data_IF_056389149767
#
_entry.id   IF_056389149767
#
_cell.length_a   1.000
_cell.length_b   1.000
_cell.length_c   1.000
_cell.angle_alpha   90.00
_cell.angle_beta   90.00
_cell.angle_gamma   90.00
#
_symmetry.space_group_name_H-M   'P 1'
#
loop_
_entity.id
_entity.type
_entity.pdbx_description
1 polymer ?
#
# COMPACT_ATOMS: atom_id res chain seq x y z
N UNK A 1 17.48 16.42 3.21
CA UNK A 1 16.56 15.32 3.54
C UNK A 1 16.30 14.16 3.97
N UNK A 2 16.42 13.80 5.13
CA UNK A 2 16.61 12.61 6.18
C UNK A 2 15.98 10.99 5.16
N UNK A 3 16.64 9.89 4.88
CA UNK A 3 16.15 8.58 4.56
C UNK A 3 14.90 8.41 5.55
N UNK A 4 13.88 8.04 5.05
CA UNK A 4 12.42 7.37 4.98
C UNK A 4 13.38 6.38 5.75
N UNK A 5 13.84 5.62 5.28
CA UNK A 5 14.75 4.57 5.88
C UNK A 5 15.35 4.69 7.46
N UNK A 6 15.85 5.95 7.71
CA UNK A 6 16.17 5.91 9.42
C UNK A 6 14.97 5.70 9.95
N UNK A 7 13.98 6.84 9.86
CA UNK A 7 12.83 6.80 10.60
C UNK A 7 12.28 5.51 10.51
N UNK A 8 12.09 4.89 9.67
CA UNK A 8 11.70 3.07 10.19
C UNK A 8 12.45 2.36 10.89
N UNK A 9 13.53 2.34 11.15
CA UNK A 9 14.47 2.10 11.87
C UNK A 9 14.30 2.15 12.82
N UNK A 10 14.37 3.72 13.45
CA UNK A 10 14.13 3.81 14.77
C UNK A 10 13.00 3.69 15.37
N UNK A 11 11.83 3.67 15.20
CA UNK A 11 10.67 3.30 15.42
C UNK A 11 10.57 1.91 15.69
N UNK A 12 10.90 1.00 14.65
CA UNK A 12 11.21 -0.25 15.02
C UNK A 12 11.51 -0.70 15.99
N UNK A 13 13.08 -0.13 16.35
CA UNK A 13 14.10 -0.58 17.62
C UNK A 13 12.98 0.16 18.63
N UNK A 14 12.42 1.14 19.11
CA UNK A 14 11.43 1.61 20.01
C UNK A 14 10.36 0.21 20.48
N UNK A 15 9.84 -0.28 19.43
CA UNK A 15 8.82 -1.12 19.38
C UNK A 15 9.07 -2.36 20.34
N UNK A 16 10.62 -3.10 19.61
CA UNK A 16 11.66 -3.82 19.91
C UNK A 16 11.65 -3.94 21.32
N UNK A 17 12.20 -2.98 21.77
CA UNK A 17 12.58 -2.72 23.29
C UNK A 17 11.36 -2.75 24.17
N UNK A 18 10.70 -1.58 23.64
CA UNK A 18 8.92 -1.75 24.43
C UNK A 18 8.18 -3.05 24.89
N UNK A 19 8.42 -4.20 23.80
CA UNK A 19 8.23 -5.77 24.01
C UNK A 19 9.00 -6.47 24.94
N UNK A 20 10.34 -6.25 25.00
CA UNK A 20 11.27 -6.68 25.95
C UNK A 20 11.08 -6.69 26.98
N UNK A 21 10.85 -4.81 27.14
CA UNK A 21 10.74 -4.25 28.40
C UNK A 21 9.53 -5.16 29.28
N UNK A 22 8.30 -5.13 28.64
CA UNK A 22 7.33 -5.84 29.22
C UNK A 22 7.16 -6.90 29.36
N UNK A 23 7.56 -7.95 28.51
CA UNK A 23 8.43 -9.73 28.73
C UNK A 23 9.18 -9.57 29.92
N UNK A 24 10.09 -8.93 30.10
CA UNK A 24 11.01 -8.64 31.29
C UNK A 24 10.26 -8.79 32.62
N UNK A 25 9.24 -7.58 32.53
CA UNK A 25 8.32 -7.13 33.90
C UNK A 25 7.85 -8.41 33.82
N UNK A 26 7.22 -8.96 33.36
CA UNK A 26 6.17 -9.89 33.46
C UNK A 26 6.91 -11.05 33.82
N UNK A 27 8.35 -11.97 33.35
CA UNK A 27 8.91 -12.67 34.05
C UNK A 27 9.51 -12.37 34.93
N UNK A 28 9.73 -11.22 35.56
CA UNK A 28 10.17 -10.55 37.12
C UNK A 28 9.26 -11.08 37.83
N UNK A 29 7.83 -10.64 37.84
CA UNK A 29 6.54 -10.79 38.59
C UNK A 29 6.46 -12.44 38.54
N UNK A 30 6.21 -12.97 37.80
CA UNK A 30 6.66 -14.55 37.63
C UNK A 30 7.22 -15.19 38.34
N UNK A 31 9.12 -14.62 38.54
CA UNK A 31 9.40 -14.92 39.08
C UNK A 31 9.30 -14.73 40.40
N UNK A 32 9.22 -13.94 40.93
CA UNK A 32 9.03 -13.27 42.40
C UNK A 32 7.89 -14.38 42.91
N UNK A 33 7.25 -14.51 42.89
CA UNK A 33 5.57 -15.81 42.56
C UNK A 33 6.04 -16.91 42.85
N UNK A 34 7.07 -17.63 42.63
CA UNK A 34 7.48 -18.31 43.16
C UNK A 34 7.92 -19.05 44.20
N UNK A 35 6.86 -18.71 45.38
CA UNK A 35 8.14 -19.18 46.69
C UNK A 35 8.09 -20.98 46.64
N UNK A 36 8.97 -21.51 47.76
CA UNK A 36 9.27 -22.99 47.76
C UNK A 36 8.61 -23.27 48.59
N UNK A 37 7.95 -22.66 49.94
CA UNK A 37 7.87 -23.14 51.23
C UNK A 37 6.41 -22.14 51.46
N UNK A 38 5.43 -22.64 51.97
CA UNK A 38 4.19 -21.80 52.43
C UNK A 38 4.56 -20.44 53.18
N UNK A 39 4.46 -19.21 52.69
CA UNK A 39 4.44 -18.46 53.37
C UNK A 39 3.74 -16.98 53.18
N UNK A 40 3.62 -16.41 54.66
CA UNK A 40 2.35 -15.48 54.83
C UNK A 40 2.38 -13.94 53.31
N UNK A 41 1.01 -13.97 53.11
CA UNK A 41 0.54 -13.33 51.65
C UNK A 41 1.62 -11.66 52.15
N UNK A 42 1.75 -11.11 53.15
CA UNK A 42 2.32 -10.02 53.14
C UNK A 42 3.87 -9.81 53.24
N UNK A 43 4.50 -10.84 54.49
CA UNK A 43 5.88 -10.22 54.63
C UNK A 43 6.80 -11.44 54.08
N UNK A 44 6.11 -12.81 53.61
CA UNK A 44 6.86 -14.09 52.86
C UNK A 44 7.60 -14.29 53.68
N UNK A 45 7.17 -14.28 55.31
CA UNK A 45 8.03 -14.98 56.47
C UNK A 45 7.26 -16.55 56.07
N UNK A 46 7.93 -17.67 56.19
CA UNK A 46 7.95 -18.87 56.46
C UNK A 46 6.55 -19.39 57.68
N UNK A 47 6.03 -20.07 56.66
CA UNK A 47 4.66 -20.27 57.86
C UNK A 47 4.51 -21.38 58.58
N UNK A 48 5.02 -22.31 57.60
CA UNK A 48 4.90 -24.03 58.33
C UNK A 48 5.45 -24.49 59.35
N UNK A 49 4.72 -25.09 59.89
CA UNK A 49 4.70 -25.59 61.81
C UNK A 49 4.51 -24.48 62.40
N UNK A 50 3.66 -23.51 62.06
CA UNK A 50 3.16 -22.30 63.35
C UNK A 50 2.02 -23.01 63.73
N UNK A 51 1.98 -22.65 65.21
CA UNK A 51 0.90 -23.42 65.69
C UNK A 51 -0.47 -21.92 65.88
N UNK A 52 0.05 -20.89 65.42
CA UNK A 52 -1.05 -19.58 65.94
C UNK A 52 -1.20 -18.93 64.41
N UNK A 53 -2.12 -18.16 64.25
CA UNK A 53 -2.75 -17.82 62.90
C UNK A 53 -1.97 -16.45 62.58
N UNK A 54 -0.94 -15.93 63.50
CA UNK A 54 -0.73 -14.90 63.58
C UNK A 54 1.20 -14.80 63.07
N UNK A 55 1.29 -13.92 62.14
CA UNK A 55 2.94 -13.91 61.30
C UNK A 55 3.75 -12.97 62.69
N UNK A 56 4.33 -14.07 63.40
CA UNK A 56 5.65 -13.38 63.99
C UNK A 56 6.26 -11.87 63.15
N UNK A 57 6.60 -11.62 62.11
CA UNK A 57 7.57 -10.88 61.19
C UNK A 57 6.57 -9.53 61.39
N UNK A 58 5.42 -9.74 60.98
CA UNK A 58 4.67 -8.35 60.78
C UNK A 58 3.42 -8.13 61.67
N UNK A 59 2.78 -9.31 62.17
CA UNK A 59 1.99 -9.35 63.24
C UNK A 59 0.83 -9.08 62.50
N UNK A 60 0.51 -9.60 61.28
CA UNK A 60 -1.29 -9.51 60.68
C UNK A 60 -1.74 -11.09 61.03
N UNK A 61 -2.91 -11.27 61.21
CA UNK A 61 -3.70 -12.77 60.76
C UNK A 61 -2.92 -12.77 59.64
N UNK A 62 -2.92 -14.32 59.52
CA UNK A 62 -2.78 -15.27 58.25
C UNK A 62 -3.72 -15.17 57.36
N UNK A 63 -5.08 -14.99 58.01
CA UNK A 63 -6.50 -15.54 57.58
C UNK A 63 -6.50 -14.26 56.57
N UNK A 64 -6.88 -13.07 57.15
CA UNK A 64 -6.41 -11.77 56.42
C UNK A 64 -5.12 -11.17 55.39
N UNK A 65 -4.27 -11.61 55.83
CA UNK A 65 -3.23 -11.56 55.19
C UNK A 65 -2.85 -12.94 53.80
N UNK A 66 -3.26 -13.79 54.13
CA UNK A 66 -3.43 -14.87 53.11
C UNK A 66 -2.09 -15.79 53.06
N UNK A 67 -2.22 -16.85 52.78
CA UNK A 67 -1.06 -18.06 52.98
C UNK A 67 -0.80 -18.42 51.27
N UNK A 68 0.27 -18.22 50.88
CA UNK A 68 1.25 -18.35 49.91
C UNK A 68 1.47 -19.64 49.77
N UNK A 69 0.42 -20.80 49.27
CA UNK A 69 0.94 -22.15 49.46
C UNK A 69 1.82 -22.47 48.25
N UNK A 70 3.00 -23.21 47.73
CA UNK A 70 3.93 -23.49 46.72
C UNK A 70 2.79 -24.47 46.08
N UNK A 71 2.04 -24.16 45.00
CA UNK A 71 1.70 -25.00 44.18
C UNK A 71 -0.13 -24.78 43.74
N UNK A 72 -0.70 -24.18 44.82
CA UNK A 72 -1.78 -23.68 44.79
C UNK A 72 -1.55 -22.11 44.63
N UNK A 73 -2.07 -22.46 42.89
CA UNK A 73 -1.55 -21.01 42.01
C UNK A 73 -2.93 -19.82 42.36
N UNK A 74 -3.34 -18.52 42.68
CA UNK A 74 -4.10 -18.14 43.49
C UNK A 74 -4.74 -18.01 41.83
N UNK A 75 -6.23 -18.07 41.53
CA UNK A 75 -7.03 -17.78 40.18
C UNK A 75 -6.70 -16.37 39.70
N UNK A 76 -5.70 -16.06 39.64
CA UNK A 76 -5.61 -14.09 39.17
C UNK A 76 -6.08 -14.21 37.81
N UNK A 77 -7.12 -14.16 37.92
CA UNK A 77 -8.09 -13.87 36.47
C UNK A 77 -7.77 -12.67 36.07
N UNK A 78 -7.16 -11.86 36.60
CA UNK A 78 -6.31 -10.48 35.77
C UNK A 78 -5.36 -10.59 35.02
N UNK A 79 -4.60 -11.66 34.78
CA UNK A 79 -3.37 -11.75 34.21
C UNK A 79 -3.65 -12.38 32.52
N UNK A 80 -4.81 -13.19 32.36
CA UNK A 80 -5.17 -13.46 31.15
C UNK A 80 -6.40 -12.38 29.97
N UNK A 81 -6.81 -11.52 30.50
CA UNK A 81 -7.40 -10.35 30.36
C UNK A 81 -6.46 -9.49 29.38
N UNK A 82 -5.10 -9.43 30.88
CA UNK A 82 -3.77 -8.31 30.11
C UNK A 82 -3.22 -8.78 29.24
N UNK A 83 -2.95 -10.09 29.08
CA UNK A 83 -2.09 -11.09 28.17
C UNK A 83 -2.87 -10.86 26.68
N UNK A 84 -4.26 -11.07 26.82
CA UNK A 84 -4.80 -11.19 26.09
C UNK A 84 -5.40 -9.47 25.14
N UNK A 85 -4.71 -8.60 26.29
CA UNK A 85 -4.85 -7.33 25.50
C UNK A 85 -3.52 -7.08 24.69
N UNK A 86 -2.20 -7.32 25.75
CA UNK A 86 -1.21 -6.95 25.38
C UNK A 86 -1.00 -7.73 23.81
N UNK A 87 -1.38 -8.95 23.81
CA UNK A 87 -1.33 -9.76 22.26
C UNK A 87 -2.26 -9.04 21.39
N UNK A 88 -3.17 -8.31 21.29
CA UNK A 88 -3.97 -7.80 20.76
C UNK A 88 -3.28 -6.03 20.27
N UNK A 89 -3.09 -5.78 21.19
CA UNK A 89 -2.26 -4.38 20.85
C UNK A 89 -1.21 -4.78 20.25
N UNK A 90 -0.03 -5.97 20.29
CA UNK A 90 0.79 -6.30 19.50
C UNK A 90 0.56 -6.33 18.44
N UNK A 91 -0.63 -7.13 17.65
CA UNK A 91 -0.96 -7.62 16.75
C UNK A 91 -1.60 -6.38 15.47
N UNK A 92 -2.22 -5.64 16.15
CA UNK A 92 -2.63 -4.37 15.74
C UNK A 92 -1.35 -3.34 15.45
N UNK A 93 -0.34 -3.19 15.98
CA UNK A 93 0.73 -2.47 16.05
C UNK A 93 1.48 -3.32 14.98
N UNK A 94 1.98 -4.44 14.56
CA UNK A 94 2.24 -4.92 14.02
C UNK A 94 1.89 -4.99 12.28
N UNK A 95 0.71 -5.21 12.10
CA UNK A 95 -0.41 -4.81 10.98
C UNK A 95 -0.35 -3.64 10.45
N UNK A 96 -0.35 -2.16 11.66
CA UNK A 96 0.15 -0.82 11.44
C UNK A 96 1.41 -0.87 10.64
N UNK A 97 2.59 -1.61 11.22
CA UNK A 97 3.85 -1.46 10.57
C UNK A 97 3.55 -2.66 9.24
N UNK A 98 3.10 -3.45 8.98
CA UNK A 98 3.31 -3.81 7.59
C UNK A 98 2.47 -2.79 6.97
N UNK A 99 1.37 -2.58 7.03
CA UNK A 99 0.75 -1.74 5.89
C UNK A 99 1.88 -0.34 5.52
N UNK A 100 2.48 -0.03 6.89
CA UNK A 100 3.49 1.34 6.66
C UNK A 100 4.60 0.75 5.43
N UNK A 101 5.24 -0.26 5.73
CA UNK A 101 6.65 -0.91 5.03
C UNK A 101 5.74 -1.02 3.61
N UNK A 102 4.62 -1.79 3.32
CA UNK A 102 4.04 -2.57 2.00
C UNK A 102 3.67 -0.93 1.07
N UNK A 103 2.72 -0.30 1.54
CA UNK A 103 2.74 1.05 1.35
C UNK A 103 4.36 2.35 0.90
N UNK A 104 5.48 1.53 1.58
CA UNK A 104 6.06 2.77 1.40
C UNK A 104 7.64 1.88 0.00
N UNK A 105 6.92 0.44 -0.05
CA UNK A 105 7.68 -0.01 -0.94
C UNK A 105 7.72 0.69 -2.73
N UNK A 106 8.23 1.43 -3.59
CA UNK A 106 7.83 1.79 -4.77
C UNK A 106 7.67 0.95 -5.80
N UNK A 107 8.05 -0.78 -6.27
CA UNK A 107 7.62 -1.56 -6.83
C UNK A 107 6.20 -1.71 -6.99
N UNK A 108 5.21 -1.77 -6.21
CA UNK A 108 4.25 -2.24 -6.02
C UNK A 108 2.92 -1.04 -6.39
N UNK A 109 3.12 0.05 -6.70
CA UNK A 109 2.36 0.78 -6.81
C UNK A 109 2.38 0.95 -8.49
N UNK A 110 1.31 0.34 -9.09
CA UNK A 110 0.98 1.27 -10.87
C UNK A 110 -0.14 2.16 -10.73
N UNK A 111 0.70 3.28 -10.91
CA UNK A 111 0.50 4.60 -11.12
C UNK A 111 -0.57 4.78 -12.78
N UNK A 112 -1.89 4.85 -12.21
CA UNK A 112 -2.48 5.22 -13.96
C UNK A 112 -2.22 6.75 -14.18
N UNK A 113 -1.51 7.19 -15.30
CA UNK A 113 -1.57 8.63 -15.88
C UNK A 113 -2.37 8.88 -17.25
N UNK A 114 -3.24 10.18 -17.06
CA UNK A 114 -2.87 10.95 -18.19
C UNK A 114 -2.68 12.14 -18.52
N UNK A 115 -1.51 12.17 -19.39
CA UNK A 115 -1.11 13.55 -19.35
C UNK A 115 -1.78 14.00 -20.71
N UNK A 116 -2.27 15.56 -20.49
CA UNK A 116 -2.74 16.23 -21.96
C UNK A 116 -1.72 17.20 -22.12
N UNK A 117 -1.01 17.07 -23.16
CA UNK A 117 -0.44 18.30 -24.23
C UNK A 117 -0.93 18.88 -25.11
N UNK A 118 -0.67 19.97 -25.47
CA UNK A 118 -0.89 20.77 -25.97
C UNK A 118 0.20 20.53 -27.05
N UNK A 119 0.49 20.17 -29.03
CA UNK A 119 1.47 19.93 -29.87
C UNK A 119 0.76 20.82 -30.85
N UNK A 120 1.59 22.17 -30.93
CA UNK A 120 1.83 22.88 -32.13
C UNK A 120 2.65 22.36 -33.21
N UNK A 121 2.17 21.81 -34.59
CA UNK A 121 2.70 21.81 -35.38
C UNK A 121 3.71 23.06 -36.27
N UNK A 122 3.54 23.83 -36.02
CA UNK A 122 4.09 25.56 -36.38
C UNK A 122 4.03 25.89 -37.60
N UNK A 123 2.88 25.10 -38.77
CA UNK A 123 2.18 25.64 -39.77
C UNK A 123 1.14 26.37 -40.01
N UNK A 124 1.18 27.43 -40.99
CA UNK A 124 0.20 28.44 -40.95
C UNK A 124 -1.35 27.84 -41.25
N UNK A 125 -1.39 26.57 -40.64
CA UNK A 125 -3.08 26.19 -41.17
C UNK A 125 -3.56 25.16 -40.11
N UNK A 126 -2.88 25.12 -39.48
CA UNK A 126 -3.32 23.78 -37.84
C UNK A 126 -3.43 24.52 -36.78
N UNK A 127 -4.36 24.71 -36.17
CA UNK A 127 -4.89 24.38 -35.13
C UNK A 127 -4.30 23.91 -33.91
N UNK A 128 -3.82 24.27 -32.67
CA UNK A 128 -2.89 23.21 -32.06
C UNK A 128 -3.88 21.78 -32.03
N UNK A 129 -2.88 20.71 -31.66
CA UNK A 129 -3.44 19.32 -31.43
C UNK A 129 -3.58 18.78 -29.91
N UNK A 130 -4.37 19.06 -29.36
CA UNK A 130 -4.58 18.47 -27.90
C UNK A 130 -4.44 17.09 -28.11
N UNK A 131 -3.21 16.23 -27.38
CA UNK A 131 -2.79 15.06 -27.29
C UNK A 131 -3.24 14.50 -26.00
N UNK A 132 -4.38 14.01 -25.43
CA UNK A 132 -4.32 13.05 -24.05
C UNK A 132 -3.64 11.24 -24.56
N UNK A 133 -2.51 11.28 -23.49
CA UNK A 133 -1.90 10.20 -23.53
C UNK A 133 -2.15 9.34 -22.22
N UNK A 134 -2.66 8.22 -21.97
CA UNK A 134 -2.85 7.30 -20.66
C UNK A 134 -1.89 6.07 -20.67
N UNK A 135 -1.22 6.04 -19.66
CA UNK A 135 -0.71 4.83 -19.58
C UNK A 135 -0.15 4.15 -17.90
N UNK A 136 0.47 3.47 -17.69
CA UNK A 136 1.20 3.24 -16.46
C UNK A 136 2.46 3.36 -16.39
N UNK A 137 2.83 3.72 -15.15
CA UNK A 137 3.93 3.75 -14.31
C UNK A 137 4.51 2.98 -12.74
N UNK A 138 5.25 2.31 -12.86
CA UNK A 138 5.73 1.74 -11.84
C UNK A 138 6.36 2.41 -10.53
N UNK A 139 6.97 3.67 -10.86
CA UNK A 139 7.20 4.80 -10.13
C UNK A 139 6.44 6.26 -10.26
N UNK A 140 6.23 7.30 -8.99
CA UNK A 140 6.39 8.23 -9.01
C UNK A 140 7.26 9.76 -10.13
N UNK A 141 8.30 8.84 -10.44
CA UNK A 141 9.38 9.85 -10.44
C UNK A 141 9.47 9.73 -12.02
N UNK A 142 8.72 8.52 -12.90
CA UNK A 142 8.82 8.65 -14.05
C UNK A 142 7.81 8.64 -14.77
N UNK A 143 7.25 8.96 -14.15
CA UNK A 143 5.97 9.96 -15.10
C UNK A 143 5.92 10.29 -16.23
N UNK A 144 7.15 11.27 -16.40
CA UNK A 144 7.90 12.18 -17.58
C UNK A 144 8.28 11.23 -18.64
N UNK A 145 8.63 10.33 -18.12
CA UNK A 145 9.44 9.85 -19.21
C UNK A 145 8.85 8.04 -19.43
N UNK A 146 7.58 7.53 -19.03
CA UNK A 146 6.80 6.26 -19.08
C UNK A 146 6.19 6.58 -20.32
N UNK A 147 6.30 5.56 -21.11
CA UNK A 147 5.65 5.14 -22.72
C UNK A 147 3.96 5.51 -22.74
N UNK A 148 3.64 6.15 -23.05
CA UNK A 148 1.77 5.77 -22.91
C UNK A 148 1.41 4.70 -23.19
N UNK A 149 0.54 3.79 -23.01
CA UNK A 149 -0.24 3.18 -23.22
C UNK A 149 -1.08 3.12 -24.59
N UNK A 150 -1.57 4.10 -24.35
CA UNK A 150 -2.48 4.83 -25.44
C UNK A 150 -2.54 6.26 -25.59
N UNK A 151 -2.62 6.93 -27.02
CA UNK A 151 -2.56 7.94 -27.62
C UNK A 151 -3.62 8.73 -28.22
N UNK A 152 -4.24 9.87 -27.93
CA UNK A 152 -5.20 9.94 -28.70
C UNK A 152 -4.94 12.04 -28.92
N UNK A 153 -5.02 11.94 -30.44
CA UNK A 153 -4.61 13.28 -30.90
C UNK A 153 -6.17 13.47 -31.18
N UNK A 154 -6.11 14.72 -30.78
CA UNK A 154 -7.80 15.35 -31.05
C UNK A 154 -7.54 16.75 -31.80
N UNK A 155 -8.03 17.09 -33.00
CA UNK A 155 -7.86 18.23 -33.72
C UNK A 155 -8.80 19.15 -32.78
N UNK A 156 -8.10 20.31 -32.54
CA UNK A 156 -9.10 21.81 -32.44
C UNK A 156 -9.76 22.32 -33.69
N UNK A 157 -10.77 21.77 -34.11
CA UNK A 157 -11.31 22.11 -35.64
C UNK A 157 -11.95 23.80 -34.91
N UNK A 158 -11.43 25.07 -35.76
CA UNK A 158 -12.31 26.19 -35.64
C UNK A 158 -13.16 26.42 -36.10
N UNK A 159 -13.55 24.73 -36.83
CA UNK A 159 -15.16 25.29 -37.61
C UNK A 159 -16.30 24.15 -37.15
N UNK A 160 -17.18 24.75 -37.53
CA UNK A 160 -18.61 23.84 -37.24
C UNK A 160 -17.97 22.19 -37.79
N UNK A 161 -17.01 21.60 -38.30
CA UNK A 161 -16.74 20.64 -38.11
C UNK A 161 -16.61 19.39 -37.60
N UNK A 162 -16.94 17.70 -37.28
CA UNK A 162 -16.70 17.46 -36.08
C UNK A 162 -15.40 17.04 -35.53
N UNK A 163 -14.82 17.39 -34.23
CA UNK A 163 -13.43 17.12 -33.90
C UNK A 163 -13.25 15.24 -34.54
N UNK A 164 -11.76 15.03 -34.79
CA UNK A 164 -11.46 13.75 -35.41
C UNK A 164 -10.67 13.43 -34.13
N UNK A 165 -10.23 12.09 -34.02
CA UNK A 165 -9.63 11.69 -33.02
C UNK A 165 -9.08 10.51 -34.07
N UNK A 166 -7.04 10.52 -33.68
CA UNK A 166 -6.51 9.62 -33.84
C UNK A 166 -6.37 8.63 -32.84
N UNK A 167 -6.44 7.59 -32.72
CA UNK A 167 -5.81 6.88 -31.49
C UNK A 167 -5.15 5.84 -32.32
N UNK A 168 -4.15 5.67 -30.86
CA UNK A 168 -2.67 4.83 -31.31
C UNK A 168 -2.81 4.22 -29.87
N UNK A 169 -3.12 3.00 -29.55
CA UNK A 169 -2.77 1.93 -29.20
C UNK A 169 -1.30 1.27 -29.47
N UNK A 170 0.00 1.70 -28.52
CA UNK A 170 0.94 1.07 -27.94
C UNK A 170 1.06 -0.32 -27.31
N UNK A 171 0.15 -0.14 -26.55
CA UNK A 171 0.01 -2.05 -25.59
C UNK A 171 -0.48 -2.77 -27.15
N UNK A 172 -1.58 -2.41 -27.90
CA UNK A 172 -1.87 -3.53 -28.73
C UNK A 172 -1.11 -3.34 -30.47
N UNK A 173 -0.42 -2.62 -30.36
CA UNK A 173 0.89 -2.09 -31.69
C UNK A 173 -0.02 -1.74 -33.06
N UNK A 174 -1.31 -1.35 -32.40
CA UNK A 174 -2.36 -0.82 -33.43
C UNK A 174 -2.36 1.20 -33.29
N UNK A 175 -3.48 1.17 -34.14
CA UNK A 175 -4.06 2.70 -34.28
C UNK A 175 -5.11 2.64 -35.39
N UNK A 176 -6.00 3.90 -34.87
CA UNK A 176 -7.26 4.28 -35.28
C UNK A 176 -7.81 5.11 -35.39
N UNK A 177 -8.49 5.68 -37.01
CA UNK A 177 -9.45 7.17 -36.65
C UNK A 177 -10.31 6.97 -36.38
N UNK A 178 -11.21 7.98 -35.57
CA UNK A 178 -12.51 8.00 -34.88
C UNK A 178 -12.79 9.32 -35.32
N UNK A 179 -14.47 9.33 -35.73
CA UNK A 179 -14.93 10.70 -35.28
C UNK A 179 -15.36 11.22 -33.90
N UNK A 180 -15.24 12.15 -33.58
CA UNK A 180 -15.22 12.84 -32.41
C UNK A 180 -16.11 12.73 -31.43
N UNK A 181 -16.36 13.19 -30.00
CA UNK A 181 -17.06 12.85 -29.09
C UNK A 181 -18.36 14.00 -29.45
N UNK A 182 -19.69 13.46 -29.66
CA UNK A 182 -20.85 14.23 -30.25
C UNK A 182 -21.79 13.47 -30.77
N UNK A 183 -21.05 12.15 -31.91
CA UNK A 183 -22.10 11.53 -33.48
C UNK A 183 -21.97 9.78 -31.82
N UNK A 184 -22.97 9.37 -32.09
CA UNK A 184 -23.27 8.31 -31.94
C UNK A 184 -21.91 7.10 -32.13
N UNK A 185 -21.48 5.82 -31.68
CA UNK A 185 -20.27 5.59 -31.43
C UNK A 185 -19.87 5.45 -32.96
N UNK A 186 -18.63 5.94 -33.24
CA UNK A 186 -17.67 5.51 -34.30
C UNK A 186 -17.67 4.67 -35.21
N UNK A 187 -18.04 4.60 -36.94
CA UNK A 187 -17.69 4.32 -37.66
C UNK A 187 -15.76 4.19 -37.61
N UNK A 188 -15.43 3.20 -37.85
CA UNK A 188 -13.57 3.10 -37.99
C UNK A 188 -13.89 3.54 -39.51
N UNK A 189 -13.08 4.78 -39.38
CA UNK A 189 -12.67 5.45 -40.70
C UNK A 189 -11.53 4.77 -41.43
N UNK A 190 -10.50 4.44 -40.12
CA UNK A 190 -9.19 4.23 -41.15
C UNK A 190 -8.45 3.40 -39.48
N UNK A 191 -7.53 2.39 -39.90
CA UNK A 191 -7.03 1.70 -38.96
C UNK A 191 -5.92 0.72 -39.64
N UNK A 192 -4.97 0.56 -39.07
CA UNK A 192 -3.50 -0.12 -39.17
C UNK A 192 -2.89 -0.77 -38.15
N UNK A 193 -1.32 -1.23 -38.36
CA UNK A 193 -0.04 -0.97 -37.22
C UNK A 193 0.32 0.03 -37.08
N UNK A 194 1.21 -0.15 -35.77
CA UNK A 194 2.37 0.52 -35.52
C UNK A 194 3.51 -0.03 -36.66
N UNK A 195 4.67 1.49 -36.49
CA UNK A 195 4.62 2.18 -36.58
C UNK A 195 3.80 3.02 -37.10
N UNK A 196 3.04 4.07 -37.07
CA UNK A 196 2.36 5.12 -37.88
C UNK A 196 3.36 5.89 -38.96
N UNK A 197 3.14 5.69 -40.23
CA UNK A 197 4.03 6.42 -41.06
C UNK A 197 3.51 7.94 -41.32
N UNK A 198 4.37 8.80 -42.32
CA UNK A 198 3.77 10.13 -42.15
C UNK A 198 2.63 10.18 -43.37
N UNK A 199 2.55 9.03 -43.81
CA UNK A 199 1.45 8.89 -45.40
C UNK A 199 0.16 8.77 -44.63
N UNK A 200 0.16 7.80 -43.45
CA UNK A 200 -1.01 7.68 -42.62
C UNK A 200 -1.54 8.88 -41.62
N UNK A 201 -0.43 9.86 -41.46
CA UNK A 201 -0.81 11.00 -40.46
C UNK A 201 -1.12 11.92 -41.39
N UNK A 202 -0.49 12.35 -43.17
CA UNK A 202 -0.96 13.29 -44.11
C UNK A 202 -2.50 12.67 -44.50
N UNK A 203 -3.26 11.29 -44.84
CA UNK A 203 -4.13 10.85 -44.56
C UNK A 203 -5.28 11.33 -43.56
N UNK A 204 -4.86 11.16 -42.93
CA UNK A 204 -5.50 11.65 -40.85
C UNK A 204 -6.20 13.28 -41.38
N UNK A 205 -4.63 13.79 -41.59
CA UNK A 205 -5.08 15.70 -41.63
C UNK A 205 -5.78 16.10 -42.60
N UNK A 206 -5.65 15.06 -43.70
CA UNK A 206 -5.94 15.25 -45.25
C UNK A 206 -7.87 15.34 -45.08
N UNK A 207 -7.71 14.18 -44.49
CA UNK A 207 -9.61 13.79 -44.18
C UNK A 207 -10.14 14.87 -43.26
N UNK A 208 -9.22 15.17 -42.23
CA UNK A 208 -9.80 16.51 -41.61
C UNK A 208 -10.31 17.97 -42.24
N UNK A 209 -9.21 18.20 -43.68
CA UNK A 209 -9.85 19.01 -44.41
C UNK A 209 -8.56 20.08 -43.93
N UNK A 210 -7.74 19.57 -43.13
CA UNK A 210 -6.63 20.16 -42.89
C UNK A 210 -5.36 20.43 -43.98
N UNK A 211 -4.60 21.25 -44.37
CA UNK A 211 -3.72 21.94 -45.63
C UNK A 211 -2.25 20.77 -45.03
N UNK A 212 -1.69 21.01 -46.71
CA UNK A 212 -0.77 19.80 -46.55
C UNK A 212 0.45 20.53 -45.53
N UNK A 213 0.79 19.26 -44.55
CA UNK A 213 1.94 20.14 -43.69
C UNK A 213 3.08 19.68 -44.54
N UNK A 214 4.34 20.21 -44.31
CA UNK A 214 5.62 19.68 -44.83
C UNK A 214 5.96 18.23 -44.22
N UNK A 215 6.95 17.42 -45.07
CA UNK A 215 7.14 16.50 -44.91
C UNK A 215 8.11 16.14 -43.19
N UNK A 216 8.85 16.82 -43.40
CA UNK A 216 9.43 17.05 -41.91
C UNK A 216 8.38 17.22 -40.82
N UNK A 217 7.37 17.86 -40.84
CA UNK A 217 6.26 17.24 -39.90
C UNK A 217 5.74 16.60 -39.79
N UNK A 218 5.06 15.78 -40.98
CA UNK A 218 4.33 14.65 -40.86
C UNK A 218 5.42 13.63 -40.39
N UNK A 219 6.68 13.87 -40.32
CA UNK A 219 7.56 12.98 -40.00
C UNK A 219 7.90 12.85 -38.39
N UNK A 220 8.18 14.26 -38.16
CA UNK A 220 8.06 14.51 -36.92
C UNK A 220 6.60 13.87 -35.57
N UNK A 221 5.82 14.18 -36.47
CA UNK A 221 4.34 13.79 -35.77
C UNK A 221 4.39 12.17 -35.70
N UNK A 222 4.62 11.41 -36.78
CA UNK A 222 4.54 10.57 -36.95
C UNK A 222 5.75 9.62 -35.63
N UNK A 223 6.97 10.58 -35.80
CA UNK A 223 8.01 10.21 -34.88
C UNK A 223 7.20 10.26 -33.18
N UNK A 224 6.40 11.43 -33.20
CA UNK A 224 6.10 11.59 -31.69
C UNK A 224 4.76 10.47 -31.29
N UNK A 225 4.30 10.43 -32.01
CA UNK A 225 3.23 8.96 -31.50
C UNK A 225 3.91 7.97 -31.48
N UNK A 226 4.77 7.62 -32.81
CA UNK A 226 5.24 6.23 -32.09
C UNK A 226 6.10 6.09 -30.95
N UNK A 227 6.40 7.33 -30.60
CA UNK A 227 7.39 7.41 -29.11
C UNK A 227 6.36 7.53 -27.82
N UNK A 228 4.88 7.54 -28.12
CA UNK A 228 4.62 7.22 -27.08
C UNK A 228 4.00 8.34 -26.47
N UNK A 229 4.22 9.70 -27.20
CA UNK A 229 4.08 11.23 -26.95
C UNK A 229 4.96 11.96 -25.63
N UNK A 230 6.28 11.34 -25.95
CA UNK A 230 7.07 11.33 -24.70
C UNK A 230 8.37 12.58 -25.37
N UNK A 231 9.01 12.28 -26.63
CA UNK A 231 10.03 12.62 -27.31
C UNK A 231 9.42 13.47 -29.12
N UNK A 232 8.91 15.13 -28.70
CA UNK A 232 8.88 15.92 -29.88
C UNK A 232 10.47 15.94 -30.46
N UNK A 233 10.25 15.86 -31.74
CA UNK A 233 11.65 16.64 -32.57
C UNK A 233 10.90 17.76 -33.02
N UNK A 234 12.33 18.88 -33.01
CA UNK A 234 11.75 19.67 -34.02
C UNK A 234 11.00 19.15 -35.51
N UNK A 235 10.07 20.06 -36.20
CA UNK A 235 9.79 21.19 -35.80
C UNK A 235 8.35 21.04 -34.95
N UNK A 236 8.07 20.14 -34.04
CA UNK A 236 7.02 20.27 -33.30
C UNK A 236 7.31 21.21 -31.87
N UNK A 237 6.32 22.32 -31.18
CA UNK A 237 6.25 22.40 -29.56
C UNK A 237 5.68 22.22 -29.08
N UNK A 238 5.79 21.57 -27.78
CA UNK A 238 5.21 20.84 -26.87
C UNK A 238 4.80 21.93 -25.89
N UNK A 239 3.49 22.58 -25.71
CA UNK A 239 3.18 23.36 -24.52
C UNK A 239 2.10 22.27 -23.58
N UNK A 240 2.45 23.07 -22.38
CA UNK A 240 1.19 22.64 -21.15
C UNK A 240 1.74 20.83 -20.62
N UNK A 241 1.92 20.83 -19.62
CA UNK A 241 1.66 19.42 -19.59
C UNK A 241 1.28 18.91 -17.99
N UNK A 242 -0.10 18.66 -17.87
CA UNK A 242 -1.32 18.40 -16.59
C UNK A 242 -1.03 17.19 -16.49
N UNK A 243 -1.02 16.62 -15.22
CA UNK A 243 -1.29 15.29 -14.84
C UNK A 243 -2.45 14.89 -14.47
N UNK A 244 -2.98 14.06 -14.81
CA UNK A 244 -4.74 13.58 -14.48
C UNK A 244 -4.03 12.79 -12.85
N UNK A 245 -5.63 12.28 -12.65
CA UNK A 245 -6.19 11.96 -11.17
C UNK A 245 -5.21 10.83 -10.94
N UNK A 246 -4.41 10.08 -10.24
CA UNK A 246 -3.72 9.43 -10.07
C UNK A 246 -4.47 8.55 -9.11
N UNK A 247 -4.78 7.07 -9.50
CA UNK A 247 -5.29 6.27 -8.37
C UNK A 247 -4.13 5.34 -8.65
N UNK A 248 -3.66 4.81 -6.46
CA UNK A 248 -2.82 3.73 -6.38
C UNK A 248 -3.55 2.92 -6.44
N UNK A 249 -3.60 1.37 -7.38
CA UNK A 249 -4.23 0.49 -7.32
C UNK A 249 -2.99 -0.68 -6.55
N UNK A 250 -3.98 -1.02 -5.11
CA UNK A 250 -4.17 -2.48 -4.80
C UNK A 250 -4.85 -2.15 -3.48
N UNK A 251 -5.95 -2.39 -3.38
CA UNK A 251 -6.81 -2.03 -2.03
C UNK A 251 -6.39 -3.74 -1.60
N UNK A 252 -6.29 -4.58 -2.54
CA UNK A 252 -6.41 -6.14 -2.02
C UNK A 252 -4.97 -6.58 -1.22
N UNK A 253 -3.90 -5.80 -2.06
CA UNK A 253 -2.64 -6.11 -0.78
C UNK A 253 -2.55 -5.54 0.45
N UNK A 254 -3.65 -4.47 1.16
CA UNK A 254 -3.80 -3.89 2.62
C UNK A 254 -4.92 -5.27 3.19
N UNK A 255 -5.78 -5.63 2.37
CA UNK A 255 -6.72 -6.72 2.91
C UNK A 255 -5.99 -7.85 3.39
N UNK A 256 -5.05 -8.30 2.51
CA UNK A 256 -4.49 -9.85 2.55
C UNK A 256 -3.48 -9.49 3.77
N UNK A 257 -2.39 -8.56 3.56
CA UNK A 257 -1.86 -8.23 4.98
C UNK A 257 -2.63 -8.22 6.36
N UNK A 258 -3.70 -7.37 6.46
CA UNK A 258 -4.48 -7.58 7.49
C UNK A 258 -5.25 -8.95 7.84
N UNK A 259 -5.78 -9.59 6.96
CA UNK A 259 -6.06 -11.62 7.03
C UNK A 259 -5.19 -11.93 7.92
N UNK A 260 -3.98 -11.75 7.14
CA UNK A 260 -2.73 -12.78 7.82
C UNK A 260 -2.45 -12.59 9.32
N UNK A 261 -2.69 -11.55 9.81
CA UNK A 261 -2.38 -10.93 10.96
C UNK A 261 -3.56 -11.83 12.16
N UNK A 262 -4.81 -11.18 11.25
CA UNK A 262 -6.23 -11.92 12.21
C UNK A 262 -5.88 -13.59 12.24
N UNK A 263 -5.63 -14.37 11.32
CA UNK A 263 -5.40 -15.46 11.41
C UNK A 263 -3.92 -15.85 12.64
N UNK A 264 -3.03 -15.36 12.76
CA UNK A 264 -2.09 -15.37 13.56
C UNK A 264 -2.49 -14.64 15.01
N UNK A 265 -3.10 -13.71 15.47
CA UNK A 265 -4.00 -13.64 16.31
C UNK A 265 -4.65 -14.72 16.46
N UNK A 266 -5.51 -15.39 16.05
CA UNK A 266 -6.52 -15.95 16.68
C UNK A 266 -6.00 -17.53 16.57
N UNK A 267 -4.54 -17.80 16.04
CA UNK A 267 -4.20 -18.84 16.44
C UNK A 267 -3.27 -18.86 17.94
N UNK A 268 -2.76 -17.89 18.06
CA UNK A 268 -1.93 -17.56 19.40
C UNK A 268 -2.95 -17.49 20.43
N UNK A 269 -4.02 -16.66 20.70
CA UNK A 269 -4.92 -16.19 21.04
C UNK A 269 -5.23 -17.81 21.68
N UNK A 270 -5.84 -18.94 20.52
CA UNK A 270 -6.40 -20.65 20.42
C UNK A 270 -5.15 -21.03 21.47
N UNK A 271 -3.61 -21.00 21.02
CA UNK A 271 -2.45 -22.10 21.65
C UNK A 271 -2.78 -21.71 23.51
N UNK A 272 -3.01 -19.86 23.39
CA UNK A 272 -2.57 -19.82 24.84
C UNK A 272 -3.92 -20.22 25.81
N UNK A 273 -5.17 -20.05 25.23
CA UNK A 273 -6.28 -20.63 26.38
C UNK A 273 -6.49 -21.78 26.13
N UNK A 274 -6.08 -22.76 25.20
CA UNK A 274 -6.22 -24.17 25.18
C UNK A 274 -5.18 -25.05 25.94
N UNK A 275 -3.65 -24.98 25.58
CA UNK A 275 -2.94 -25.25 26.27
C UNK A 275 -2.55 -24.97 27.60
N UNK A 276 -2.94 -24.17 28.10
CA UNK A 276 -3.25 -24.19 29.71
C UNK A 276 -4.37 -25.32 30.45
N UNK A 277 -5.21 -25.14 29.85
CA UNK A 277 -6.65 -26.49 29.48
C UNK A 277 -5.53 -27.80 29.68
N UNK A 278 -4.92 -27.93 28.77
CA UNK A 278 -4.10 -29.71 28.40
C UNK A 278 -3.15 -29.79 29.94
N UNK A 279 -2.54 -28.38 30.38
CA UNK A 279 -1.72 -28.91 31.46
C UNK A 279 -2.47 -28.71 32.99
N UNK A 280 -4.15 -28.33 33.07
CA UNK A 280 -4.50 -28.47 34.28
C UNK A 280 -5.20 -30.21 34.35
N UNK A 281 -5.47 -30.41 33.47
CA UNK A 281 -6.08 -31.80 33.51
C UNK A 281 -5.51 -33.04 33.90
N UNK A 282 -4.18 -32.83 33.81
CA UNK A 282 -3.02 -33.89 34.35
C UNK A 282 -2.74 -34.20 35.54
N UNK A 283 -3.02 -33.29 36.69
CA UNK A 283 -2.76 -33.59 37.90
C UNK A 283 -3.32 -33.53 38.81
N UNK A 284 -4.88 -34.20 38.99
CA UNK A 284 -5.58 -35.01 39.67
C UNK A 284 -5.81 -36.09 39.84
N UNK A 285 -5.24 -37.04 39.41
CA UNK A 285 -5.43 -38.30 39.21
C UNK A 285 -4.23 -39.45 39.98
N UNK A 286 -3.73 -38.78 41.34
CA UNK A 286 -2.92 -39.54 42.32
C UNK A 286 -3.49 -39.50 43.57
#
# INVERSE_FOLDING_TARGET
>A
MASPAIGIGLFMLVVILGAIGVSIVAAIVRWRDRVRQPCCGECRYPVEGLTTFTCPECGKDLREAGILVPGVRPRHRVHVAELIAATAAACVLCGMITVGLLSSVPGGRVTHFTRTTTVDVGSAGFGPLVTSATGRAAAQGSLSAAPAQRISLVEQSSGSAPPRVLEADMARGTWRVMSGPGTTPTAEVHAGRLPIGAGDVSAWLSDGGARAASQEQLDALAAYINGGGVNAAAPLTVSGSGFGTMTTAAPWVMWAGAGAWLVIFCVVTWLIVYGNRARSGRRGGG
#
